data_IF_693332801467
#
_entry.id   IF_693332801467
#
_cell.length_a   1.000
_cell.length_b   1.000
_cell.length_c   1.000
_cell.angle_alpha   90.00
_cell.angle_beta   90.00
_cell.angle_gamma   90.00
#
_symmetry.space_group_name_H-M   'P 1'
#
loop_
_entity.id
_entity.type
_entity.pdbx_description
1 polymer ?
#
# COMPACT_ATOMS: atom_id res chain seq x y z
N UNK A 1 -4.15 -19.12 7.53
CA UNK A 1 -4.16 -18.08 6.63
C UNK A 1 -3.52 -16.83 6.85
N UNK A 2 -2.40 -16.60 6.22
CA UNK A 2 -1.86 -14.53 6.58
C UNK A 2 -3.33 -13.81 6.63
N UNK A 3 -3.04 -12.30 7.06
CA UNK A 3 -3.63 -11.30 7.25
C UNK A 3 -3.43 -11.10 5.65
N UNK A 4 -2.87 -11.61 4.75
CA UNK A 4 -2.48 -10.98 3.46
C UNK A 4 -3.51 -12.09 2.26
N UNK A 5 -3.90 -13.50 2.85
CA UNK A 5 -4.64 -13.97 2.20
C UNK A 5 -5.98 -13.19 2.14
N UNK A 6 -5.84 -12.84 3.38
CA UNK A 6 -7.76 -12.89 3.86
C UNK A 6 -7.84 -11.44 3.08
N UNK A 7 -6.95 -10.81 2.50
CA UNK A 7 -7.31 -9.24 1.99
C UNK A 7 -7.16 -9.21 0.47
N UNK A 8 -6.87 -10.53 -0.31
CA UNK A 8 -6.57 -10.81 -2.06
C UNK A 8 -7.88 -10.63 -2.22
N UNK A 9 -9.15 -10.22 -1.45
CA UNK A 9 -10.49 -10.80 -1.63
C UNK A 9 -10.83 -9.80 -2.84
N UNK A 10 -10.95 -9.96 -4.05
CA UNK A 10 -11.16 -9.35 -5.53
C UNK A 10 -12.77 -9.05 -5.41
N UNK A 11 -12.90 -8.01 -4.40
CA UNK A 11 -14.26 -7.38 -4.74
C UNK A 11 -14.54 -6.36 -6.44
N UNK A 12 -14.91 -7.38 -7.20
CA UNK A 12 -14.76 -6.87 -9.06
C UNK A 12 -15.38 -5.86 -8.84
N UNK A 13 -15.88 -5.02 -7.87
CA UNK A 13 -16.78 -3.81 -7.95
C UNK A 13 -16.00 -2.75 -7.89
N UNK A 14 -14.59 -3.17 -6.86
CA UNK A 14 -13.51 -1.71 -6.88
C UNK A 14 -12.94 -1.53 -7.72
N UNK A 15 -13.12 -0.23 -8.61
CA UNK A 15 -12.18 0.87 -9.19
C UNK A 15 -11.50 0.93 -8.68
N UNK A 16 -9.81 0.30 -7.82
CA UNK A 16 -8.72 0.85 -7.39
C UNK A 16 -8.03 0.05 -6.66
N UNK A 17 -7.20 -0.45 -8.12
CA UNK A 17 -6.03 -1.52 -7.75
C UNK A 17 -4.92 -0.98 -7.37
N UNK A 18 -4.53 0.31 -6.78
CA UNK A 18 -3.87 1.38 -7.16
C UNK A 18 -2.82 1.63 -6.06
N UNK A 19 -3.74 0.98 -4.93
CA UNK A 19 -2.34 0.20 -3.60
C UNK A 19 -2.54 -1.09 -3.43
N UNK A 20 -1.46 -1.42 -3.41
CA UNK A 20 -0.80 -3.10 -3.40
C UNK A 20 -0.15 -3.42 -2.13
N UNK A 21 -0.55 -3.52 -1.32
CA UNK A 21 -0.01 -3.92 0.18
C UNK A 21 1.42 -5.14 -0.10
N UNK A 22 2.48 -4.60 0.48
CA UNK A 22 3.43 -5.58 0.33
C UNK A 22 4.24 -5.93 1.60
N UNK A 23 3.39 -5.20 3.02
CA UNK A 23 3.96 -5.75 4.03
C UNK A 23 2.75 -5.24 5.26
N UNK A 24 2.07 -6.01 6.13
CA UNK A 24 1.53 -5.76 7.00
C UNK A 24 2.37 -5.02 8.15
N UNK A 25 1.83 -3.94 8.70
CA UNK A 25 2.63 -3.40 9.91
C UNK A 25 1.67 -3.46 11.16
N UNK A 26 2.09 -2.65 12.62
CA UNK A 26 1.52 -2.91 13.87
C UNK A 26 0.33 -2.34 13.15
N UNK A 27 -0.91 -2.43 14.27
CA UNK A 27 -2.33 -1.46 13.89
C UNK A 27 -3.01 -2.55 12.90
N UNK A 28 -2.60 -2.94 11.90
CA UNK A 28 -2.99 -3.23 10.83
C UNK A 28 -3.32 -2.49 9.72
N UNK A 29 -2.16 -1.55 9.70
CA UNK A 29 -1.93 -0.90 8.49
C UNK A 29 -0.67 -1.23 7.63
N UNK A 30 -0.58 -0.98 6.39
CA UNK A 30 0.23 -1.28 5.21
C UNK A 30 0.77 -0.69 5.21
N UNK A 31 2.24 -1.59 4.29
CA UNK A 31 3.35 -0.78 3.69
C UNK A 31 2.80 -1.34 2.03
N UNK A 32 2.48 -0.13 1.08
CA UNK A 32 1.94 -0.40 -0.22
C UNK A 32 3.05 0.11 -1.40
N UNK A 33 2.93 -0.49 -2.45
CA UNK A 33 3.21 -0.07 -3.92
C UNK A 33 1.86 0.97 -4.13
N UNK A 34 2.15 2.63 -4.28
CA UNK A 34 1.30 3.45 -5.09
C UNK A 34 1.49 3.50 -6.50
N UNK A 35 0.40 2.89 -7.10
CA UNK A 35 0.12 3.35 -8.48
C UNK A 35 -0.72 4.63 -8.99
N UNK A 36 -1.10 5.11 -7.69
CA UNK A 36 -2.24 6.04 -8.01
C UNK A 36 -2.14 7.40 -8.93
N UNK A 37 -1.09 8.16 -8.54
CA UNK A 37 -0.08 9.03 -9.62
C UNK A 37 0.79 8.44 -10.87
N UNK A 38 1.16 7.50 -10.71
CA UNK A 38 1.99 6.71 -12.06
C UNK A 38 2.16 5.02 -11.84
N UNK A 39 1.47 4.56 -12.46
CA UNK A 39 1.11 3.30 -13.00
C UNK A 39 1.96 2.01 -13.02
N UNK A 40 2.95 2.88 -13.86
CA UNK A 40 4.05 2.18 -14.49
C UNK A 40 5.22 2.64 -13.46
N UNK A 41 5.34 3.41 -12.55
CA UNK A 41 6.60 3.66 -11.77
C UNK A 41 6.05 4.32 -9.79
N UNK A 42 5.75 2.96 -9.64
CA UNK A 42 4.85 3.13 -8.03
C UNK A 42 5.68 3.76 -7.08
N UNK A 43 5.10 4.98 -6.26
CA UNK A 43 6.00 4.76 -5.15
C UNK A 43 6.08 4.26 -3.93
N UNK A 44 6.40 4.26 -2.67
CA UNK A 44 6.14 3.62 -1.62
C UNK A 44 4.96 4.64 -0.75
N UNK A 45 4.07 3.82 -0.25
CA UNK A 45 3.47 4.81 0.59
C UNK A 45 2.81 3.70 1.99
N UNK A 46 2.48 4.22 3.22
CA UNK A 46 1.70 3.70 4.57
C UNK A 46 0.12 3.68 3.56
N UNK A 47 -0.37 2.97 4.64
CA UNK A 47 -1.65 3.14 3.99
C UNK A 47 -2.43 2.65 5.56
N UNK A 48 -2.70 3.69 5.93
CA UNK A 48 -3.33 3.85 7.09
C UNK A 48 -4.85 3.12 7.35
N UNK A 49 -5.02 2.17 7.90
CA UNK A 49 -6.27 1.50 7.59
C UNK A 49 -7.84 1.86 8.57
N UNK A 50 -7.29 2.68 9.54
CA UNK A 50 -8.33 2.92 10.50
C UNK A 50 -8.42 4.68 10.04
N UNK A 51 -7.68 5.32 9.36
CA UNK A 51 -8.37 6.17 9.12
C UNK A 51 -9.05 6.47 7.22
N UNK A 52 -8.53 5.67 6.47
CA UNK A 52 -9.26 5.67 5.37
C UNK A 52 -10.72 5.30 5.10
N UNK A 53 -11.80 6.09 4.19
CA UNK A 53 -12.75 6.00 3.89
C UNK A 53 -12.98 5.15 2.20
N UNK A 54 -14.16 4.78 1.99
CA UNK A 54 -14.69 3.96 1.08
C UNK A 54 -14.56 5.55 -0.26
N UNK A 55 -13.63 4.53 -1.14
CA UNK A 55 -12.80 5.70 -2.41
C UNK A 55 -11.59 6.94 -1.92
N UNK A 56 -11.33 6.92 -0.49
CA UNK A 56 -11.08 7.88 0.11
C UNK A 56 -9.69 7.22 0.86
N UNK A 57 -8.48 7.04 0.85
CA UNK A 57 -7.58 6.51 0.90
C UNK A 57 -6.56 7.10 1.70
N UNK A 58 -6.48 6.63 3.09
CA UNK A 58 -5.62 7.76 3.95
C UNK A 58 -3.96 7.30 3.46
N UNK A 59 -3.05 7.97 3.23
CA UNK A 59 -1.55 7.10 2.68
C UNK A 59 -0.74 8.30 2.79
N UNK A 60 0.60 8.01 3.41
CA UNK A 60 1.70 8.42 3.55
C UNK A 60 2.87 8.25 2.64
N UNK A 61 3.53 9.06 2.44
CA UNK A 61 4.47 8.79 1.14
C UNK A 61 5.43 8.40 2.11
N UNK A 62 6.76 7.38 1.98
CA UNK A 62 7.59 6.81 1.87
C UNK A 62 9.04 7.30 0.85
N UNK A 63 8.95 6.40 0.36
CA UNK A 63 10.01 6.86 -0.84
C UNK A 63 9.38 6.71 -2.64
N UNK A 64 10.20 7.10 -3.61
CA UNK A 64 9.60 7.15 -4.64
C UNK A 64 9.69 5.94 -5.43
N UNK A 65 10.32 4.99 -5.21
CA UNK A 65 10.13 3.62 -5.75
C UNK A 65 10.76 2.37 -4.66
N UNK A 66 10.87 1.34 -4.74
CA UNK A 66 11.04 0.19 -4.02
C UNK A 66 12.29 0.25 -3.78
N UNK A 67 13.49 0.54 -4.86
CA UNK A 67 15.00 0.70 -4.80
C UNK A 67 15.56 1.78 -3.78
N UNK A 68 15.23 2.93 -3.72
CA UNK A 68 14.94 3.87 -2.56
C UNK A 68 14.49 3.58 -1.16
N UNK A 69 13.46 3.04 -1.25
CA UNK A 69 12.55 2.26 0.11
C UNK A 69 13.98 1.38 0.78
N UNK A 70 14.44 0.43 0.01
CA UNK A 70 15.60 -0.61 0.62
C UNK A 70 16.74 0.13 1.01
N UNK A 71 17.25 1.23 0.25
CA UNK A 71 18.00 1.57 0.83
C UNK A 71 17.86 2.38 2.13
N UNK A 72 16.76 2.87 2.43
CA UNK A 72 16.47 3.10 3.97
C UNK A 72 16.55 2.54 4.74
N UNK A 73 16.91 0.99 4.31
CA UNK A 73 16.72 -0.33 5.36
C UNK A 73 18.01 -0.56 5.92
N UNK A 74 18.61 -0.58 5.32
CA UNK A 74 20.60 -0.60 5.45
C UNK A 74 21.02 0.40 6.56
N UNK A 75 21.64 -0.56 7.18
CA UNK A 75 22.44 0.04 8.58
C UNK A 75 23.73 0.44 7.89
#
# INVERSE_FOLDING_TARGET
MSQLDERLFVHEDILGFELVPIAALFGGDFLCLNYIEDPENPSICIWYHEESYELDPAIEFVANNFTEFLAMLQD
#
